data_IF_970730423378
#
_entry.id   IF_970730423378
#
_cell.length_a   1.000
_cell.length_b   1.000
_cell.length_c   1.000
_cell.angle_alpha   90.00
_cell.angle_beta   90.00
_cell.angle_gamma   90.00
#
_symmetry.space_group_name_H-M   'P 1'
#
loop_
_entity.id
_entity.type
_entity.pdbx_description
1 polymer ?
#
# COMPACT_ATOMS: atom_id res chain seq x y z
N UNK A 1 17.40 -1.89 2.68
CA UNK A 1 16.85 -1.08 1.26
C UNK A 1 16.68 0.54 2.22
N UNK A 2 17.17 1.55 1.70
CA UNK A 2 16.41 2.50 1.43
C UNK A 2 15.10 2.94 1.10
N UNK A 3 14.37 3.68 1.98
CA UNK A 3 13.23 3.68 1.42
C UNK A 3 13.34 4.54 0.02
N UNK A 4 13.10 4.52 -1.34
CA UNK A 4 13.58 5.57 -2.18
C UNK A 4 12.97 7.04 -2.51
N UNK A 5 13.37 7.45 -2.97
CA UNK A 5 13.27 9.17 -2.83
C UNK A 5 11.88 9.36 -3.40
N UNK A 6 10.94 10.08 -3.34
CA UNK A 6 9.54 10.38 -3.57
C UNK A 6 9.43 10.78 -4.92
N UNK A 7 8.95 10.41 -6.09
CA UNK A 7 8.66 10.61 -7.18
C UNK A 7 7.79 11.85 -6.89
N UNK A 8 8.38 13.33 -7.74
CA UNK A 8 7.48 14.13 -8.15
C UNK A 8 7.23 14.77 -9.84
N UNK A 9 6.49 14.71 -9.68
CA UNK A 9 5.57 14.53 -11.57
C UNK A 9 5.29 16.07 -12.01
N UNK A 10 5.64 17.17 -12.56
CA UNK A 10 5.15 19.00 -12.85
C UNK A 10 3.78 18.35 -13.55
N UNK A 11 2.99 19.36 -13.57
CA UNK A 11 1.76 19.68 -14.28
C UNK A 11 1.55 21.06 -14.26
N UNK A 12 0.38 21.53 -15.21
CA UNK A 12 0.66 22.65 -15.92
C UNK A 12 -0.10 23.43 -14.22
N UNK A 13 -0.58 22.81 -12.94
CA UNK A 13 -0.87 23.61 -11.86
C UNK A 13 0.18 23.43 -10.73
N UNK A 14 0.91 22.26 -10.92
CA UNK A 14 2.31 22.02 -10.24
C UNK A 14 3.74 22.52 -10.54
N UNK A 15 4.14 23.41 -11.13
CA UNK A 15 5.21 23.61 -11.72
C UNK A 15 6.91 22.85 -10.92
N UNK A 16 6.49 22.82 -9.40
CA UNK A 16 7.60 22.49 -9.16
C UNK A 16 7.36 20.72 -8.80
N UNK A 17 6.57 20.44 -9.46
CA UNK A 17 6.54 18.63 -9.12
C UNK A 17 5.71 18.15 -8.08
N UNK A 18 4.21 17.62 -8.19
CA UNK A 18 3.67 17.33 -7.07
C UNK A 18 4.00 15.94 -6.51
N UNK A 19 3.81 15.31 -5.52
CA UNK A 19 4.47 14.14 -4.95
C UNK A 19 3.01 13.22 -5.53
N UNK A 20 3.30 12.10 -6.53
CA UNK A 20 2.98 11.07 -6.87
C UNK A 20 2.67 10.32 -6.05
N UNK A 21 1.97 10.19 -4.56
CA UNK A 21 1.55 9.30 -3.98
C UNK A 21 0.28 8.71 -4.47
N UNK A 22 0.16 8.38 -5.80
CA UNK A 22 -0.92 7.58 -6.12
C UNK A 22 -1.54 6.71 -5.29
N UNK A 23 -2.43 6.96 -4.30
CA UNK A 23 -2.96 6.34 -3.97
C UNK A 23 -2.37 5.37 -2.46
N UNK A 24 -3.29 5.20 -0.71
CA UNK A 24 -2.51 4.59 -0.11
C UNK A 24 -1.67 2.94 -0.68
N UNK A 25 -0.67 2.42 0.02
CA UNK A 25 -0.38 1.12 0.13
C UNK A 25 -1.22 0.30 0.08
N UNK A 26 -1.72 -0.17 -0.87
CA UNK A 26 -2.64 -1.76 -0.62
C UNK A 26 -1.65 -2.49 -0.85
N UNK A 27 -2.02 -4.07 0.13
CA UNK A 27 -1.74 -5.18 -0.23
C UNK A 27 -2.03 -5.55 -1.67
N UNK A 28 -0.64 -6.15 -2.53
CA UNK A 28 -1.25 -6.78 -3.76
C UNK A 28 -0.74 -8.60 -3.47
N UNK A 29 -1.89 -9.22 -3.51
CA UNK A 29 -1.77 -10.62 -3.50
C UNK A 29 -1.68 -11.36 -5.23
N UNK A 30 -0.44 -12.15 -5.70
CA UNK A 30 -0.44 -12.66 -7.25
C UNK A 30 -0.36 -14.53 -6.15
N UNK A 31 -0.95 -14.92 -7.10
CA UNK A 31 -1.49 -16.40 -6.72
C UNK A 31 -1.62 -17.58 -7.82
N UNK A 32 -0.95 -18.89 -7.79
CA UNK A 32 -1.11 -19.52 -9.10
C UNK A 32 -0.53 -20.55 -9.24
N UNK A 33 -0.77 -21.64 -10.06
CA UNK A 33 0.00 -23.11 -9.89
C UNK A 33 1.15 -22.63 -10.21
N UNK A 34 2.36 -22.02 -10.63
CA UNK A 34 3.09 -21.58 -11.69
C UNK A 34 4.06 -20.06 -10.42
N UNK A 35 3.21 -19.44 -9.67
CA UNK A 35 3.68 -18.38 -8.70
C UNK A 35 4.41 -18.93 -7.90
N UNK A 36 5.83 -18.40 -7.29
CA UNK A 36 6.48 -19.25 -5.91
C UNK A 36 5.72 -18.32 -4.65
N UNK A 37 5.86 -18.92 -3.61
CA UNK A 37 5.54 -18.02 -2.70
C UNK A 37 6.86 -16.99 -1.91
N UNK A 38 6.81 -16.22 -2.25
CA UNK A 38 7.83 -14.98 -2.04
C UNK A 38 7.06 -13.36 -1.58
N UNK A 39 8.02 -12.57 -1.00
CA UNK A 39 7.68 -11.35 -0.59
C UNK A 39 8.13 -10.96 -1.83
N UNK A 40 8.07 -9.75 -3.00
CA UNK A 40 8.20 -8.89 -3.51
C UNK A 40 8.76 -7.79 -2.95
N UNK A 41 9.87 -6.98 -2.73
CA UNK A 41 10.07 -6.06 -2.01
C UNK A 41 9.69 -4.54 -2.27
N UNK A 42 9.43 -4.48 -4.13
CA UNK A 42 9.92 -3.64 -4.86
C UNK A 42 8.26 -2.47 -5.36
N UNK A 43 8.78 -1.69 -5.76
CA UNK A 43 7.75 -0.55 -5.66
C UNK A 43 6.68 -0.93 -7.04
N UNK A 44 5.35 -1.37 -6.79
CA UNK A 44 4.38 -1.30 -7.79
C UNK A 44 3.29 -0.16 -7.89
N UNK A 45 2.27 -0.34 -9.13
CA UNK A 45 1.42 0.70 -9.05
C UNK A 45 0.34 -0.49 -9.75
N UNK A 46 -0.78 0.41 -9.54
CA UNK A 46 -2.12 -0.57 -10.50
C UNK A 46 -2.02 -0.89 -12.15
N UNK A 47 -0.53 0.24 -12.31
CA UNK A 47 -0.64 -0.09 -14.01
C UNK A 47 0.29 -1.52 -14.03
N UNK A 48 1.20 -1.70 -13.56
CA UNK A 48 1.59 -3.22 -13.01
C UNK A 48 0.91 -4.35 -13.38
N UNK A 49 -0.67 -4.16 -12.72
CA UNK A 49 -1.33 -5.46 -13.04
C UNK A 49 -1.56 -5.76 -14.83
N UNK A 50 -2.11 -4.47 -15.05
CA UNK A 50 -2.26 -4.94 -16.71
C UNK A 50 -1.43 -5.24 -17.24
N UNK A 51 0.26 -4.44 -17.11
CA UNK A 51 1.21 -5.00 -17.67
C UNK A 51 1.64 -6.18 -17.51
N UNK A 52 1.80 -6.75 -16.43
CA UNK A 52 2.13 -7.86 -16.14
C UNK A 52 0.95 -9.17 -17.03
N UNK A 53 -0.17 -8.73 -17.24
CA UNK A 53 -1.42 -9.40 -17.78
C UNK A 53 -0.95 -9.17 -19.35
N UNK A 54 -0.43 -8.45 -19.90
CA UNK A 54 0.05 -8.37 -21.17
C UNK A 54 1.34 -9.12 -21.60
N UNK A 55 2.03 -8.81 -20.87
CA UNK A 55 3.08 -9.78 -20.55
C UNK A 55 3.41 -11.35 -20.61
N UNK A 56 2.15 -12.18 -19.68
CA UNK A 56 2.07 -12.95 -19.66
C UNK A 56 1.27 -13.52 -21.06
N UNK A 57 0.13 -12.77 -21.65
CA UNK A 57 -0.32 -13.72 -22.07
C UNK A 57 0.50 -12.80 -23.84
N UNK A 58 1.35 -12.18 -23.72
CA UNK A 58 1.92 -11.95 -25.14
C UNK A 58 1.05 -11.15 -26.28
N UNK A 59 0.60 -10.21 -25.38
CA UNK A 59 -0.85 -8.93 -25.93
C UNK A 59 0.00 -8.04 -26.76
N UNK A 60 -0.55 -6.96 -27.26
CA UNK A 60 -0.35 -6.11 -27.74
C UNK A 60 0.07 -4.59 -26.78
N UNK A 61 0.89 -4.06 -26.74
CA UNK A 61 1.11 -2.57 -25.77
C UNK A 61 -0.64 -2.24 -26.27
N UNK A 62 -0.72 -1.30 -24.35
CA UNK A 62 -2.40 -0.66 -24.46
C UNK A 62 -2.30 0.54 -25.13
N UNK A 63 -1.01 1.02 -25.42
CA UNK A 63 -1.14 2.16 -25.75
C UNK A 63 -1.44 3.48 -24.61
N UNK A 64 -1.38 3.13 -23.68
CA UNK A 64 -1.24 4.08 -22.79
C UNK A 64 0.08 3.87 -21.94
N UNK A 65 0.88 4.82 -21.70
CA UNK A 65 2.19 5.07 -22.06
C UNK A 65 2.72 4.41 -20.40
N UNK A 66 1.30 5.02 -19.24
CA UNK A 66 1.76 4.70 -17.83
C UNK A 66 1.73 3.26 -17.32
N UNK A 67 0.83 2.20 -18.34
CA UNK A 67 0.48 0.72 -18.77
C UNK A 67 1.86 0.25 -19.06
N UNK A 68 2.34 0.49 -20.74
CA UNK A 68 3.20 -0.05 -21.39
C UNK A 68 4.79 0.05 -21.01
N UNK A 69 5.02 0.98 -20.19
CA UNK A 69 5.91 1.36 -19.52
C UNK A 69 6.37 0.93 -17.63
N UNK A 70 5.13 0.53 -17.63
CA UNK A 70 5.24 -0.04 -16.31
C UNK A 70 5.90 -1.38 -15.84
N UNK A 71 6.74 -1.59 -14.34
CA UNK A 71 7.19 -2.64 -14.33
C UNK A 71 6.19 -3.70 -14.34
N UNK A 72 6.86 -4.69 -14.58
CA UNK A 72 5.66 -6.16 -14.84
C UNK A 72 6.13 -6.84 -13.62
N UNK A 73 5.07 -8.12 -13.05
CA UNK A 73 5.40 -9.37 -12.48
C UNK A 73 5.37 -10.50 -12.61
N UNK A 74 5.38 -10.43 -14.67
CA UNK A 74 5.92 -11.99 -14.65
C UNK A 74 6.97 -12.29 -14.80
N UNK A 75 7.55 -11.94 -14.53
CA UNK A 75 9.12 -12.64 -13.82
C UNK A 75 9.15 -13.68 -12.55
N UNK A 76 7.81 -13.02 -11.67
CA UNK A 76 7.62 -14.16 -10.95
C UNK A 76 6.16 -15.37 -11.24
N UNK A 77 6.48 -15.46 -12.81
CA UNK A 77 5.75 -16.52 -13.47
C UNK A 77 6.84 -17.76 -13.36
N UNK A 78 7.10 -18.97 -12.82
CA UNK A 78 7.83 -19.67 -13.38
C UNK A 78 7.02 -20.90 -13.74
N UNK A 79 7.11 -21.08 -15.47
CA UNK A 79 6.69 -22.55 -16.33
C UNK A 79 7.22 -23.46 -15.71
N UNK A 80 8.13 -23.70 -15.42
CA UNK A 80 8.82 -25.40 -14.60
C UNK A 80 8.33 -25.58 -12.76
N UNK A 81 7.54 -24.71 -12.61
CA UNK A 81 6.98 -24.30 -10.64
C UNK A 81 5.56 -25.46 -11.52
N UNK A 82 6.02 -26.63 -10.50
CA UNK A 82 4.26 -28.22 -11.13
C UNK A 82 4.24 -27.67 -9.08
N UNK A 83 3.09 -27.91 -8.50
CA UNK A 83 2.17 -27.81 -7.83
C UNK A 83 1.24 -28.92 -7.50
N UNK A 84 1.05 -29.88 -6.50
CA UNK A 84 0.28 -30.86 -6.06
C UNK A 84 -1.44 -30.02 -6.39
N UNK A 85 -2.13 -31.06 -6.95
CA UNK A 85 -3.55 -30.70 -7.61
C UNK A 85 -4.30 -30.45 -6.02
N UNK A 86 -5.06 -29.03 -6.21
CA UNK A 86 -5.90 -28.83 -5.13
C UNK A 86 -6.13 -30.42 -4.48
N UNK A 87 -6.39 -30.05 -3.20
CA UNK A 87 -7.75 -30.97 -2.53
C UNK A 87 -9.17 -30.45 -2.89
N UNK A 88 -9.66 -32.05 -3.31
CA UNK A 88 -10.95 -32.22 -3.89
C UNK A 88 -11.93 -31.65 -2.72
N UNK A 89 -13.19 -31.15 -3.12
CA UNK A 89 -13.98 -30.87 -2.25
C UNK A 89 -14.43 -31.97 -1.17
N UNK A 90 -14.50 -31.45 0.31
CA UNK A 90 -14.80 -31.92 1.07
C UNK A 90 -13.68 -32.75 1.87
N UNK A 91 -12.48 -32.24 1.39
CA UNK A 91 -11.31 -33.14 1.69
C UNK A 91 -10.95 -32.34 3.45
N UNK A 92 -10.38 -32.95 4.14
CA UNK A 92 -10.13 -32.47 5.51
C UNK A 92 -8.84 -32.02 5.21
N UNK A 93 -8.17 -30.77 5.51
CA UNK A 93 -6.93 -29.87 5.83
C UNK A 93 -6.94 -30.17 7.22
N UNK A 94 -5.54 -31.00 7.41
CA UNK A 94 -4.69 -31.27 8.71
C UNK A 94 -4.07 -29.57 9.02
N UNK A 95 -4.72 -29.10 9.96
CA UNK A 95 -3.27 -27.65 9.89
C UNK A 95 -2.32 -28.39 11.08
N UNK A 96 -0.91 -28.18 10.97
CA UNK A 96 0.26 -27.68 11.44
C UNK A 96 -0.06 -27.59 12.84
N UNK A 97 0.48 -29.01 13.81
CA UNK A 97 0.52 -27.98 15.41
C UNK A 97 1.37 -26.69 15.25
N UNK A 98 0.51 -25.91 16.43
CA UNK A 98 1.01 -24.62 16.54
C UNK A 98 2.29 -24.74 17.20
N UNK A 99 3.22 -23.90 16.80
CA UNK A 99 4.50 -23.80 17.32
C UNK A 99 5.20 -23.75 18.92
N UNK A 100 5.35 -24.49 19.53
CA UNK A 100 5.79 -24.92 21.27
C UNK A 100 7.36 -24.47 21.06
N UNK A 101 7.79 -23.53 22.02
CA UNK A 101 6.68 -22.49 22.80
C UNK A 101 6.12 -21.37 21.54
N UNK A 102 5.08 -21.08 22.11
CA UNK A 102 4.57 -19.47 21.39
C UNK A 102 5.82 -18.62 20.77
N UNK A 103 6.07 -17.59 19.77
CA UNK A 103 7.15 -16.88 19.44
C UNK A 103 6.73 -15.87 20.15
N UNK A 104 7.32 -14.69 20.74
CA UNK A 104 7.34 -13.92 21.40
C UNK A 104 7.04 -12.71 20.56
N UNK A 105 5.95 -11.85 21.01
CA UNK A 105 5.69 -10.81 19.95
C UNK A 105 7.19 -10.08 19.51
N UNK A 106 7.31 -9.11 18.47
CA UNK A 106 7.79 -8.15 18.64
C UNK A 106 7.92 -7.14 18.74
N UNK A 107 8.34 -6.23 19.64
CA UNK A 107 8.03 -4.81 19.45
C UNK A 107 8.29 -3.82 18.41
N UNK A 108 7.51 -2.69 18.08
CA UNK A 108 7.67 -2.01 17.14
C UNK A 108 9.05 -1.13 18.12
N UNK A 109 9.59 -0.64 16.82
CA UNK A 109 10.84 0.08 16.80
C UNK A 109 10.13 1.34 17.89
N UNK A 110 10.87 1.94 18.80
CA UNK A 110 10.52 3.45 19.22
C UNK A 110 10.68 4.17 18.19
N UNK A 111 9.55 5.36 17.65
CA UNK A 111 9.34 6.56 16.70
C UNK A 111 10.76 7.62 17.13
N UNK A 112 11.14 7.78 15.95
CA UNK A 112 12.64 8.53 16.35
C UNK A 112 12.63 10.02 15.77
N UNK A 113 11.86 10.26 15.85
CA UNK A 113 11.17 11.60 15.70
C UNK A 113 10.88 12.56 16.74
N UNK A 114 10.68 13.93 17.11
CA UNK A 114 9.85 14.54 17.92
C UNK A 114 8.99 14.16 18.50
N UNK A 115 8.52 13.98 19.65
CA UNK A 115 6.37 13.94 19.70
C UNK A 115 6.01 15.15 20.34
N UNK A 116 4.83 15.48 20.11
CA UNK A 116 4.43 16.49 20.51
C UNK A 116 4.33 18.11 20.11
N UNK A 117 5.18 17.48 18.38
CA UNK A 117 5.37 18.77 17.45
C UNK A 117 3.97 19.17 16.39
N UNK A 118 3.60 20.31 16.73
CA UNK A 118 2.38 20.88 15.78
C UNK A 118 3.04 20.40 14.56
N UNK A 119 2.18 19.99 13.66
CA UNK A 119 2.50 20.24 12.29
C UNK A 119 2.33 21.48 11.94
N UNK A 120 3.21 21.56 11.00
CA UNK A 120 3.48 23.35 9.94
C UNK A 120 2.30 23.94 9.43
N UNK A 121 1.90 25.12 9.62
CA UNK A 121 0.43 25.86 9.03
C UNK A 121 0.80 25.37 7.90
N UNK A 122 -0.55 25.05 7.37
CA UNK A 122 -1.50 24.83 5.68
C UNK A 122 -1.52 25.71 5.29
N UNK A 123 -0.92 26.36 4.02
CA UNK A 123 -1.29 27.57 3.12
C UNK A 123 -2.14 26.90 2.15
N UNK A 124 -3.56 27.09 2.35
CA UNK A 124 -4.78 26.72 0.71
C UNK A 124 -4.28 27.48 -0.43
N UNK A 125 -5.15 26.97 -1.20
CA UNK A 125 -4.59 27.49 -2.81
C UNK A 125 -5.12 29.26 -2.89
N UNK A 126 -6.46 29.68 -2.21
CA UNK A 126 -6.45 30.51 -2.21
C UNK A 126 -6.08 32.01 -1.57
N UNK A 127 -4.57 31.40 -0.49
CA UNK A 127 -3.42 31.57 -0.01
C UNK A 127 -4.05 32.30 1.49
N UNK A 128 -5.02 31.52 1.84
CA UNK A 128 -5.70 31.43 3.29
C UNK A 128 -4.77 30.80 4.04
N UNK A 129 -4.59 30.83 5.42
CA UNK A 129 -3.72 29.46 6.27
C UNK A 129 -4.50 28.64 6.83
N UNK A 130 -4.31 27.59 6.92
CA UNK A 130 -5.04 26.20 7.25
C UNK A 130 -4.04 26.06 8.93
N UNK A 131 -4.68 26.33 9.68
CA UNK A 131 -4.02 26.12 10.98
C UNK A 131 -3.63 24.59 11.41
N UNK A 132 -2.54 24.45 11.82
CA UNK A 132 -2.04 23.10 12.73
C UNK A 132 -3.74 22.14 12.67
N UNK A 133 -3.69 21.17 12.72
CA UNK A 133 -4.82 20.20 13.42
C UNK A 133 -4.75 20.18 14.99
N UNK A 134 -5.54 20.61 15.47
CA UNK A 134 -5.75 20.38 17.39
C UNK A 134 -6.24 19.39 17.66
N UNK A 135 -6.06 18.21 17.01
CA UNK A 135 -6.46 16.75 17.31
C UNK A 135 -5.71 16.08 18.22
N UNK A 136 -4.22 16.33 18.95
CA UNK A 136 -3.35 16.45 19.54
C UNK A 136 -3.82 17.01 20.62
N UNK A 137 -4.70 18.35 20.70
CA UNK A 137 -4.93 19.17 22.13
C UNK A 137 -5.74 18.41 23.01
N UNK A 138 -5.37 17.71 24.34
CA UNK A 138 -6.63 17.18 25.13
C UNK A 138 -7.08 18.46 26.12
N UNK A 139 -8.60 18.40 25.35
CA UNK A 139 -8.68 19.75 26.21
C UNK A 139 -9.39 19.31 28.12
N UNK A 140 -9.25 20.07 28.77
CA UNK A 140 -9.47 19.67 30.36
C UNK A 140 -10.87 19.23 30.74
N UNK A 141 -11.84 20.15 29.53
CA UNK A 141 -13.16 19.74 29.42
C UNK A 141 -13.62 19.74 27.97
N UNK A 142 -13.40 18.48 27.93
CA UNK A 142 -13.68 18.30 26.33
C UNK A 142 -15.37 18.66 26.26
N UNK A 143 -15.83 19.39 25.09
CA UNK A 143 -17.42 19.97 24.52
C UNK A 143 -18.22 18.33 24.91
N UNK A 144 -19.42 18.46 25.60
CA UNK A 144 -20.19 17.63 25.95
C UNK A 144 -21.21 17.08 24.51
N UNK A 145 -21.08 15.87 24.51
CA UNK A 145 -21.84 15.09 22.90
C UNK A 145 -23.41 16.32 23.08
N UNK A 146 -23.06 16.62 21.73
CA UNK A 146 -25.13 16.76 21.56
C UNK A 146 -26.47 16.07 21.95
N UNK A 147 -27.08 16.72 23.15
CA UNK A 147 -28.10 16.10 23.72
C UNK A 147 -28.92 15.22 22.29
N UNK A 148 -28.82 14.30 21.94
CA UNK A 148 -29.79 13.96 21.01
C UNK A 148 -31.25 14.28 21.37
N UNK A 149 -31.80 15.25 20.31
CA UNK A 149 -33.52 15.55 20.42
C UNK A 149 -33.74 14.29 19.92
N UNK A 150 -34.96 13.58 21.08
CA UNK A 150 -35.36 12.60 20.74
C UNK A 150 -37.31 13.65 20.23
N UNK A 151 -37.23 13.27 18.74
CA UNK A 151 -38.92 13.42 18.31
C UNK A 151 -38.92 12.61 17.35
#
# INVERSE_FOLDING_TARGET
MPTPNIETVPDALHPGGFQVIGGSRIPLIMFGGHVPQHVDPEWHSHATIPKTIIDLLGLPPLGVPRVDTAPSLAQHVDPALSRPVPPAPGSTITQPPPPSPTPPPSAPQPWAGPLGVLLPVLVTLDGSALPAPTDGTVRPAPPKPPKGSVS
#
